data_IF_955476326001
#
_entry.id   IF_955476326001
#
_cell.length_a   1.000
_cell.length_b   1.000
_cell.length_c   1.000
_cell.angle_alpha   90.00
_cell.angle_beta   90.00
_cell.angle_gamma   90.00
#
_symmetry.space_group_name_H-M   'P 1'
#
loop_
_entity.id
_entity.type
_entity.pdbx_description
1 polymer ?
#
# COMPACT_ATOMS: atom_id res chain seq x y z
N UNK A 1 -13.62 12.21 -23.00
CA UNK A 1 -14.68 11.86 -22.09
C UNK A 1 -15.68 13.02 -22.20
N UNK A 2 -16.41 12.30 -22.76
CA UNK A 2 -17.87 13.04 -22.01
C UNK A 2 -18.35 13.18 -20.42
N UNK A 3 -18.68 14.79 -20.30
CA UNK A 3 -18.58 15.21 -18.93
C UNK A 3 -20.06 15.76 -18.61
N UNK A 4 -20.88 15.26 -17.99
CA UNK A 4 -21.91 15.10 -17.24
C UNK A 4 -22.11 16.14 -16.65
N UNK A 5 -23.38 17.42 -16.75
CA UNK A 5 -23.02 18.28 -15.78
C UNK A 5 -24.25 17.35 -14.57
N UNK A 6 -24.07 17.45 -13.19
CA UNK A 6 -25.12 16.93 -12.33
C UNK A 6 -25.12 17.94 -11.48
N UNK A 7 -26.53 18.02 -10.46
CA UNK A 7 -26.54 18.00 -9.24
C UNK A 7 -26.78 17.09 -8.25
N UNK A 8 -25.18 16.59 -7.35
CA UNK A 8 -24.80 16.18 -6.32
C UNK A 8 -25.70 16.31 -4.73
N UNK A 9 -26.65 15.65 -4.41
CA UNK A 9 -26.95 16.21 -3.28
C UNK A 9 -26.50 15.09 -2.24
N UNK A 10 -25.97 15.98 -1.01
CA UNK A 10 -25.51 15.01 -0.04
C UNK A 10 -26.32 14.99 1.04
N UNK A 11 -26.07 13.60 1.92
CA UNK A 11 -26.50 13.28 2.84
C UNK A 11 -26.99 14.68 4.28
N UNK A 12 -26.28 15.33 4.15
CA UNK A 12 -26.62 16.46 5.18
C UNK A 12 -27.71 17.84 4.88
N UNK A 13 -28.11 17.34 3.31
CA UNK A 13 -29.03 18.64 2.52
C UNK A 13 -28.44 19.34 1.66
N UNK A 14 -26.70 19.36 2.08
CA UNK A 14 -26.33 20.48 0.78
C UNK A 14 -26.18 19.88 -0.50
N UNK A 15 -26.47 20.91 -1.72
CA UNK A 15 -26.58 20.15 -2.64
C UNK A 15 -25.27 21.36 -3.65
N UNK A 16 -24.65 20.39 -4.80
CA UNK A 16 -23.21 21.18 -5.14
C UNK A 16 -23.33 20.53 -6.71
N UNK A 17 -23.45 21.16 -7.49
CA UNK A 17 -23.36 21.05 -8.96
C UNK A 17 -21.62 20.50 -9.64
N UNK A 18 -21.75 19.74 -10.37
CA UNK A 18 -20.53 18.91 -10.57
C UNK A 18 -20.65 18.29 -12.06
N UNK A 19 -19.59 18.34 -12.92
CA UNK A 19 -19.23 17.90 -13.68
C UNK A 19 -18.80 16.51 -14.04
N UNK A 20 -19.13 15.31 -14.13
CA UNK A 20 -18.64 14.02 -13.87
C UNK A 20 -18.93 13.23 -15.01
N UNK A 21 -17.53 12.54 -15.00
CA UNK A 21 -17.12 11.24 -16.28
C UNK A 21 -18.58 10.53 -16.38
N UNK A 22 -19.56 10.35 -17.31
CA UNK A 22 -20.33 9.51 -17.75
C UNK A 22 -20.15 8.23 -18.28
N UNK A 23 -19.20 7.62 -18.49
CA UNK A 23 -18.27 6.77 -18.83
C UNK A 23 -17.95 5.76 -17.66
N UNK A 24 -17.69 5.99 -16.26
CA UNK A 24 -16.92 5.86 -15.69
C UNK A 24 -18.28 4.81 -14.27
N UNK A 25 -17.84 3.76 -14.24
CA UNK A 25 -18.37 2.67 -13.28
C UNK A 25 -18.74 3.50 -11.73
N UNK A 26 -20.29 3.40 -11.49
CA UNK A 26 -20.98 3.98 -10.77
C UNK A 26 -20.24 3.95 -8.98
N UNK A 27 -19.70 2.37 -9.05
CA UNK A 27 -18.51 2.33 -7.54
C UNK A 27 -17.39 3.11 -7.52
N UNK A 28 -16.80 3.28 -8.90
CA UNK A 28 -15.84 4.29 -9.01
C UNK A 28 -16.35 5.77 -8.62
N UNK A 29 -16.77 6.14 -9.63
CA UNK A 29 -17.57 7.56 -8.94
C UNK A 29 -17.63 7.75 -8.14
N UNK A 30 -18.80 6.91 -6.70
CA UNK A 30 -19.31 6.91 -5.75
C UNK A 30 -17.88 7.58 -5.13
N UNK A 31 -16.64 6.10 -4.94
CA UNK A 31 -15.50 6.37 -4.25
C UNK A 31 -14.75 7.61 -4.60
N UNK A 32 -14.91 8.47 -5.52
CA UNK A 32 -14.34 10.01 -5.81
C UNK A 32 -15.16 10.84 -4.86
N UNK A 33 -16.20 10.79 -5.09
CA UNK A 33 -17.30 11.84 -4.64
C UNK A 33 -17.03 11.68 -3.07
N UNK A 34 -16.97 10.28 -2.45
CA UNK A 34 -17.28 10.39 -0.84
C UNK A 34 -15.76 11.22 -0.20
N UNK A 35 -14.42 10.75 -1.39
CA UNK A 35 -13.26 11.22 -1.04
C UNK A 35 -13.07 12.62 -0.91
N UNK A 36 -14.04 13.20 -2.04
CA UNK A 36 -13.72 14.66 -2.34
C UNK A 36 -14.58 15.53 -1.62
N UNK A 37 -15.68 15.36 -0.93
CA UNK A 37 -16.91 15.53 -0.33
C UNK A 37 -16.85 15.33 1.38
N UNK A 38 -15.38 14.54 1.77
CA UNK A 38 -15.24 14.40 2.76
C UNK A 38 -16.47 13.94 3.55
N UNK A 39 -17.14 12.85 2.90
CA UNK A 39 -17.82 12.27 3.81
C UNK A 39 -17.18 11.10 4.68
N UNK A 40 -18.00 11.27 6.03
CA UNK A 40 -17.58 10.09 6.83
C UNK A 40 -17.70 8.51 6.46
N UNK A 41 -16.48 7.63 6.21
CA UNK A 41 -16.52 6.26 5.60
C UNK A 41 -17.00 5.17 7.19
N UNK A 42 -16.83 6.12 8.49
CA UNK A 42 -16.97 5.70 9.63
C UNK A 42 -18.71 5.34 10.22
N UNK A 43 -19.39 5.11 10.53
CA UNK A 43 -20.58 4.99 11.09
C UNK A 43 -20.23 5.47 12.70
N UNK A 44 -21.37 6.20 13.07
CA UNK A 44 -21.60 6.62 15.13
C UNK A 44 -20.78 5.15 15.72
N UNK A 45 -21.67 4.23 15.23
CA UNK A 45 -20.66 2.73 16.16
C UNK A 45 -19.50 2.30 15.68
N UNK A 46 -18.87 2.91 15.34
CA UNK A 46 -17.33 2.59 14.77
C UNK A 46 -17.46 1.58 13.99
N UNK A 47 -18.70 1.32 13.07
CA UNK A 47 -18.46 0.40 11.74
C UNK A 47 -18.32 0.84 10.79
N UNK A 48 -17.65 0.12 9.37
CA UNK A 48 -17.46 1.07 7.89
C UNK A 48 -18.77 1.40 7.57
N UNK A 49 -18.86 2.79 7.06
CA UNK A 49 -20.34 3.11 6.43
C UNK A 49 -19.55 3.43 4.84
N UNK A 50 -21.01 3.11 3.92
CA UNK A 50 -20.87 3.43 2.23
C UNK A 50 -21.93 4.01 2.12
N UNK A 51 -22.05 4.85 0.98
CA UNK A 51 -22.96 5.61 0.07
C UNK A 51 -23.56 5.04 -1.15
N UNK A 52 -24.67 5.30 -1.48
CA UNK A 52 -25.46 4.74 -2.90
C UNK A 52 -25.61 6.12 -3.53
N UNK A 53 -26.15 5.79 -4.50
CA UNK A 53 -26.26 7.00 -5.72
C UNK A 53 -27.41 6.73 -6.03
N UNK A 54 -28.84 7.56 -5.85
CA UNK A 54 -30.14 7.67 -6.26
C UNK A 54 -29.96 8.43 -7.34
N UNK A 55 -30.92 8.01 -8.78
CA UNK A 55 -30.92 9.29 -9.70
C UNK A 55 -32.27 9.95 -9.41
N UNK A 56 -32.51 10.73 -9.43
CA UNK A 56 -33.83 11.85 -9.02
C UNK A 56 -34.63 11.04 -10.49
N UNK A 57 -34.46 11.75 -11.43
CA UNK A 57 -34.77 11.83 -12.27
C UNK A 57 -35.54 10.04 -13.09
N UNK A 58 -34.23 9.17 -12.55
CA UNK A 58 -35.04 7.65 -12.74
C UNK A 58 -35.70 7.34 -12.01
N UNK A 59 -35.52 7.56 -11.01
CA UNK A 59 -36.46 7.09 -9.67
C UNK A 59 -36.66 6.14 -9.33
N UNK A 60 -34.37 5.72 -9.06
CA UNK A 60 -34.14 4.85 -8.64
C UNK A 60 -32.70 4.75 -8.56
N UNK A 61 -32.23 3.64 -7.49
CA UNK A 61 -30.50 3.37 -7.27
C UNK A 61 -29.90 2.96 -9.05
N UNK A 62 -28.82 4.11 -8.57
CA UNK A 62 -27.70 3.25 -9.41
C UNK A 62 -27.07 2.08 -8.81
N UNK A 63 -26.60 1.23 -9.82
CA UNK A 63 -25.96 -0.37 -9.29
C UNK A 63 -24.22 -0.27 -9.64
N UNK A 64 -23.37 -0.45 -8.74
CA UNK A 64 -21.99 -0.08 -9.06
C UNK A 64 -21.29 -0.87 -10.22
N UNK A 65 -21.91 -1.40 -11.14
CA UNK A 65 -21.29 -2.01 -11.75
C UNK A 65 -21.88 -0.80 -13.65
N UNK A 66 -22.52 0.00 -13.19
CA UNK A 66 -23.59 0.66 -14.49
C UNK A 66 -22.41 2.17 -14.41
N UNK A 67 -22.62 2.07 -15.12
CA UNK A 67 -21.93 3.81 -15.93
C UNK A 67 -23.54 4.91 -15.63
N UNK A 68 -22.94 6.58 -15.52
CA UNK A 68 -24.38 7.03 -16.25
C UNK A 68 -24.54 6.96 -17.57
N UNK A 69 -24.00 7.24 -18.64
CA UNK A 69 -24.43 6.26 -20.01
C UNK A 69 -25.13 5.62 -20.25
N UNK A 70 -24.21 4.27 -19.71
CA UNK A 70 -25.30 2.57 -19.56
C UNK A 70 -27.01 2.90 -18.77
N UNK A 71 -26.49 3.93 -17.89
CA UNK A 71 -28.14 4.14 -16.54
C UNK A 71 -28.61 4.76 -17.58
N UNK A 72 -28.52 5.86 -18.52
CA UNK A 72 -29.02 6.72 -19.48
C UNK A 72 -29.25 8.08 -18.68
N UNK A 73 -28.68 8.49 -17.16
CA UNK A 73 -28.92 9.52 -16.69
C UNK A 73 -28.87 11.16 -17.03
N UNK A 74 -30.09 12.06 -17.51
CA UNK A 74 -29.98 12.81 -18.02
C UNK A 74 -29.35 14.06 -17.70
N UNK A 75 -28.65 15.23 -18.45
CA UNK A 75 -28.61 16.24 -17.87
C UNK A 75 -28.81 16.93 -17.11
N UNK A 76 -28.15 17.74 -15.84
CA UNK A 76 -28.87 18.37 -14.97
C UNK A 76 -29.99 17.36 -13.88
N UNK A 77 -29.56 16.30 -14.26
CA UNK A 77 -29.99 15.41 -13.23
C UNK A 77 -29.65 15.44 -11.75
N UNK A 78 -30.40 14.92 -10.42
CA UNK A 78 -30.47 15.00 -9.14
C UNK A 78 -29.75 13.83 -8.79
N UNK A 79 -28.29 13.83 -8.27
CA UNK A 79 -27.72 12.20 -7.79
C UNK A 79 -27.97 12.46 -6.44
N UNK A 80 -28.61 11.51 -6.06
CA UNK A 80 -28.71 11.54 -4.52
C UNK A 80 -27.99 10.89 -3.77
N UNK A 81 -26.98 11.50 -2.84
CA UNK A 81 -26.08 10.37 -2.16
C UNK A 81 -26.51 10.15 -0.38
N UNK A 82 -27.03 8.81 -0.31
CA UNK A 82 -27.52 8.44 0.92
C UNK A 82 -26.87 7.45 1.33
N UNK A 83 -26.70 7.60 2.61
CA UNK A 83 -25.75 6.91 3.71
C UNK A 83 -26.66 5.19 3.73
N UNK A 84 -25.32 4.18 3.07
CA UNK A 84 -25.71 3.07 3.75
C UNK A 84 -25.77 2.85 5.14
N UNK A 85 -26.70 2.89 6.24
CA UNK A 85 -26.38 2.33 7.56
C UNK A 85 -27.10 1.25 7.31
N UNK A 86 -27.11 0.54 6.31
CA UNK A 86 -27.72 -1.00 6.75
C UNK A 86 -26.47 -2.04 6.84
N UNK A 87 -26.86 -2.48 8.04
CA UNK A 87 -26.13 -3.73 8.11
C UNK A 87 -25.85 -5.26 7.26
N UNK A 88 -24.58 -4.87 6.97
CA UNK A 88 -24.66 -5.43 5.58
C UNK A 88 -24.35 -5.43 4.09
N UNK A 89 -24.40 -3.93 3.79
CA UNK A 89 -24.82 -3.66 2.75
C UNK A 89 -24.09 -2.69 1.49
N UNK A 90 -23.21 -2.25 2.39
CA UNK A 90 -21.81 -2.15 1.82
C UNK A 90 -20.97 -2.94 1.28
N UNK A 91 -20.95 -2.92 -0.23
CA UNK A 91 -19.99 -3.75 -0.42
C UNK A 91 -18.44 -3.78 -0.05
N UNK A 92 -18.27 -4.37 1.26
CA UNK A 92 -17.15 -4.58 1.36
C UNK A 92 -15.64 -4.31 0.66
N UNK A 93 -15.85 -5.01 -0.22
CA UNK A 93 -15.42 -5.21 -1.40
C UNK A 93 -14.32 -3.23 -1.57
N UNK A 94 -15.37 -2.09 -1.56
CA UNK A 94 -15.23 -1.05 -1.91
C UNK A 94 -14.43 -0.03 -1.77
N UNK A 95 -14.78 0.17 -0.08
CA UNK A 95 -13.94 1.01 0.55
C UNK A 95 -12.33 1.48 0.37
N UNK A 96 -12.31 2.23 0.46
CA UNK A 96 -10.53 2.84 0.47
C UNK A 96 -9.99 2.18 0.98
N UNK A 97 -9.94 1.47 1.98
CA UNK A 97 -9.42 0.64 3.03
C UNK A 97 -8.95 -0.60 2.40
N UNK A 98 -10.19 -1.38 1.90
CA UNK A 98 -10.08 -2.33 1.24
C UNK A 98 -9.47 -2.13 -0.20
N UNK A 99 -9.89 -1.57 -0.90
CA UNK A 99 -8.78 -1.41 -2.18
C UNK A 99 -7.68 -0.84 -1.32
N UNK A 100 -7.08 -0.78 -0.88
CA UNK A 100 -6.02 -0.52 -0.02
C UNK A 100 -5.60 -1.86 0.17
N UNK A 101 -5.60 -2.46 1.11
CA UNK A 101 -5.69 -3.85 1.53
C UNK A 101 -5.37 -4.87 0.11
N UNK A 102 -6.23 -4.55 -0.77
CA UNK A 102 -6.45 -5.70 -1.78
C UNK A 102 -4.76 -5.12 -2.89
N UNK A 103 -4.84 -3.90 -2.87
CA UNK A 103 -3.94 -4.02 -3.80
C UNK A 103 -2.25 -4.30 -2.99
N UNK A 104 -2.31 -3.99 -1.80
CA UNK A 104 -1.26 -4.32 -0.61
C UNK A 104 -0.79 -5.76 -0.82
N UNK A 105 -1.65 -6.74 -0.49
CA UNK A 105 -2.03 -8.06 -0.84
C UNK A 105 -1.15 -8.56 -2.53
N UNK A 106 -1.95 -7.78 -3.63
CA UNK A 106 -1.48 -7.71 -4.60
C UNK A 106 0.35 -7.88 -4.87
N UNK A 107 0.93 -6.44 -4.16
CA UNK A 107 2.23 -6.11 -4.02
C UNK A 107 2.92 -6.94 -3.28
N UNK A 108 2.20 -7.52 -2.33
CA UNK A 108 3.18 -8.64 -1.22
C UNK A 108 3.22 -10.06 -2.15
N UNK A 109 2.26 -10.23 -2.65
CA UNK A 109 2.47 -11.34 -3.52
C UNK A 109 3.37 -11.29 -4.90
N UNK A 110 3.86 -10.37 -5.60
CA UNK A 110 4.62 -9.46 -6.59
C UNK A 110 5.81 -10.16 -5.76
N UNK A 111 6.54 -8.99 -4.48
CA UNK A 111 7.19 -9.13 -4.06
C UNK A 111 7.47 -10.68 -3.64
N UNK A 112 7.16 -11.38 -3.26
CA UNK A 112 7.38 -13.16 -3.24
C UNK A 112 7.61 -13.61 -4.69
N UNK A 113 7.16 -13.23 -5.35
CA UNK A 113 7.25 -13.73 -6.55
C UNK A 113 8.91 -13.69 -7.34
N UNK A 114 9.06 -12.12 -6.91
CA UNK A 114 10.34 -11.79 -6.86
C UNK A 114 11.35 -11.57 -6.46
N UNK A 115 11.34 -12.03 -5.24
CA UNK A 115 12.39 -12.68 -4.14
C UNK A 115 12.65 -14.29 -4.70
N UNK A 116 14.19 -14.50 -3.84
CA UNK A 116 14.32 -15.63 -3.68
C UNK A 116 14.28 -15.93 -1.93
N UNK A 117 14.75 -14.69 -1.24
CA UNK A 117 14.87 -14.24 0.15
C UNK A 117 13.33 -14.33 1.42
N UNK A 118 12.25 -13.50 0.63
CA UNK A 118 11.15 -13.18 1.02
C UNK A 118 10.41 -13.87 0.40
N UNK A 119 9.48 -14.18 1.94
CA UNK A 119 8.29 -15.22 1.44
C UNK A 119 7.34 -14.80 2.62
N UNK A 120 5.73 -15.04 2.67
CA UNK A 120 5.02 -14.95 3.52
C UNK A 120 3.58 -15.73 3.87
N UNK A 121 2.99 -15.53 5.06
CA UNK A 121 2.47 -16.44 4.94
C UNK A 121 0.62 -15.30 5.66
N UNK A 122 -0.17 -15.24 4.74
CA UNK A 122 -1.23 -14.51 4.94
C UNK A 122 -2.66 -14.93 5.98
N UNK A 123 -2.95 -14.32 6.78
CA UNK A 123 -4.36 -14.95 7.54
C UNK A 123 -5.08 -13.85 6.58
N UNK A 124 -6.06 -14.68 6.41
CA UNK A 124 -8.05 -13.79 6.18
C UNK A 124 -8.91 -14.76 6.90
N UNK A 125 -9.55 -13.26 7.79
CA UNK A 125 -11.01 -13.37 8.00
C UNK A 125 -11.55 -14.43 6.97
N UNK A 126 -11.72 -13.98 6.06
CA UNK A 126 -13.00 -14.68 5.56
C UNK A 126 -12.68 -15.10 3.97
N UNK A 127 -13.01 -15.61 3.16
CA UNK A 127 -13.25 -15.89 1.30
C UNK A 127 -13.40 -14.77 0.76
N UNK A 128 -12.20 -14.05 -0.43
CA UNK A 128 -12.90 -12.87 -0.91
C UNK A 128 -12.38 -11.66 -0.02
N UNK A 129 -12.06 -11.74 1.35
CA UNK A 129 -11.55 -10.20 2.14
C UNK A 129 -10.21 -10.43 2.14
N UNK A 130 -9.01 -9.28 1.79
CA UNK A 130 -8.10 -8.82 1.75
C UNK A 130 -6.98 -9.10 3.16
N UNK A 131 -5.82 -10.16 3.60
CA UNK A 131 -5.66 -10.07 4.13
C UNK A 131 -5.26 -9.04 5.36
N UNK A 132 -5.28 -9.11 6.61
CA UNK A 132 -4.93 -7.91 7.58
C UNK A 132 -3.52 -8.28 8.71
N UNK A 133 -3.29 -9.44 8.35
CA UNK A 133 -1.85 -10.38 9.44
C UNK A 133 -1.42 -11.03 7.92
N UNK A 134 0.08 -11.03 8.42
CA UNK A 134 0.99 -11.14 7.95
C UNK A 134 2.26 -11.61 8.61
N UNK A 135 2.80 -13.15 8.21
CA UNK A 135 4.00 -13.33 8.99
C UNK A 135 4.88 -13.39 7.88
N UNK A 136 6.07 -12.31 7.61
CA UNK A 136 6.87 -12.45 6.66
C UNK A 136 8.08 -13.08 7.14
N UNK A 137 8.99 -14.31 6.23
CA UNK A 137 9.81 -14.80 6.16
C UNK A 137 11.07 -14.31 5.61
N UNK A 138 12.58 -13.61 6.31
CA UNK A 138 13.56 -13.41 5.21
C UNK A 138 14.60 -14.80 5.52
N UNK A 139 15.21 -15.16 4.62
CA UNK A 139 16.06 -15.98 4.67
C UNK A 139 17.32 -15.43 4.40
N UNK A 140 17.71 -14.23 5.01
CA UNK A 140 19.04 -13.75 4.59
C UNK A 140 20.08 -13.67 5.99
N UNK A 141 21.46 -13.82 5.91
CA UNK A 141 22.02 -13.80 6.82
C UNK A 141 22.28 -12.31 7.30
N UNK A 142 21.73 -12.68 9.04
CA UNK A 142 21.44 -11.34 9.82
C UNK A 142 22.11 -12.12 11.33
N UNK A 143 22.38 -10.86 12.24
CA UNK A 143 22.73 -11.32 13.42
C UNK A 143 22.04 -11.66 14.72
N UNK A 144 21.83 -12.79 15.06
CA UNK A 144 20.94 -13.03 16.31
C UNK A 144 21.27 -12.66 17.59
N UNK A 145 22.57 -12.46 17.99
CA UNK A 145 22.94 -11.99 19.05
C UNK A 145 24.45 -11.86 19.32
N UNK A 146 24.90 -11.57 20.20
CA UNK A 146 26.75 -11.77 20.31
C UNK A 146 27.13 -12.80 21.39
N UNK A 147 28.39 -13.32 21.29
CA UNK A 147 29.05 -14.07 22.41
C UNK A 147 29.54 -13.28 23.35
N UNK A 148 30.24 -13.52 24.30
CA UNK A 148 30.97 -12.71 25.79
C UNK A 148 31.71 -12.05 25.34
N UNK A 149 32.39 -12.38 24.13
CA UNK A 149 33.45 -12.16 23.57
C UNK A 149 32.99 -11.07 22.33
N UNK A 150 31.99 -10.49 22.48
CA UNK A 150 31.70 -9.36 20.94
C UNK A 150 31.66 -9.85 19.77
N UNK A 151 31.39 -11.31 19.75
CA UNK A 151 31.60 -11.52 18.65
C UNK A 151 29.92 -12.08 17.89
N UNK A 152 29.91 -11.53 16.61
CA UNK A 152 28.53 -11.89 16.23
C UNK A 152 28.06 -13.41 16.21
N UNK A 153 26.62 -13.73 16.40
CA UNK A 153 26.49 -14.85 16.12
C UNK A 153 25.52 -14.78 15.22
N UNK A 154 25.09 -15.49 13.83
CA UNK A 154 24.34 -15.51 12.58
C UNK A 154 23.24 -15.75 12.49
N UNK A 155 22.54 -15.78 12.19
CA UNK A 155 21.56 -16.67 11.59
C UNK A 155 20.59 -16.25 10.38
N UNK A 156 20.20 -17.24 9.68
CA UNK A 156 19.36 -16.91 8.71
C UNK A 156 17.72 -17.50 8.15
N UNK A 157 17.34 -17.16 8.79
CA UNK A 157 15.42 -17.10 8.82
C UNK A 157 15.44 -16.40 10.03
N UNK A 158 14.55 -15.46 9.92
CA UNK A 158 13.89 -14.55 10.64
C UNK A 158 12.62 -14.21 10.65
N UNK A 159 11.79 -13.97 11.00
CA UNK A 159 10.22 -13.74 10.81
C UNK A 159 9.64 -12.57 11.63
N UNK A 160 8.69 -11.85 11.45
CA UNK A 160 7.99 -10.66 11.43
C UNK A 160 6.37 -11.00 11.23
N UNK A 161 5.89 -10.34 12.47
CA UNK A 161 4.60 -10.22 12.23
C UNK A 161 3.79 -8.95 11.87
N UNK A 162 2.93 -8.91 10.70
CA UNK A 162 2.40 -7.38 10.40
C UNK A 162 1.07 -7.60 10.59
N UNK A 163 0.73 -6.35 11.50
CA UNK A 163 -0.65 -6.28 11.60
C UNK A 163 -1.19 -5.21 10.94
N UNK A 164 -2.10 -4.91 9.91
CA UNK A 164 -2.99 -3.51 9.28
C UNK A 164 -3.58 -3.43 10.17
N UNK A 165 -4.22 -3.05 11.12
CA UNK A 165 -5.09 -2.77 12.36
C UNK A 165 -6.16 -1.40 10.95
N UNK A 166 -6.75 -1.29 12.11
CA UNK A 166 -8.20 -0.14 11.29
C UNK A 166 -7.53 0.89 10.56
N UNK A 167 -6.70 1.95 11.53
CA UNK A 167 -6.30 3.17 10.94
C UNK A 167 -4.95 2.95 9.77
N UNK A 168 -4.55 2.05 9.80
CA UNK A 168 -3.81 1.44 8.31
C UNK A 168 -4.33 1.98 7.04
N UNK A 169 -4.02 3.29 5.90
CA UNK A 169 -2.73 3.22 6.11
C UNK A 169 -2.19 4.75 6.83
N UNK A 170 -2.97 5.33 7.25
CA UNK A 170 -2.84 6.74 7.47
C UNK A 170 -1.72 6.61 9.20
N UNK A 171 -2.03 5.74 9.71
CA UNK A 171 -0.93 4.94 10.54
C UNK A 171 0.03 3.76 9.81
N UNK A 172 1.35 3.91 10.70
CA UNK A 172 2.28 2.45 10.11
C UNK A 172 1.40 1.01 10.58
N UNK A 173 1.20 0.11 9.81
CA UNK A 173 1.49 -1.31 10.50
C UNK A 173 1.82 -1.70 11.79
N UNK A 174 1.26 -2.06 12.47
CA UNK A 174 1.41 -3.34 13.57
C UNK A 174 3.14 -4.36 13.70
N UNK A 175 3.93 -3.65 13.83
CA UNK A 175 5.09 -4.77 14.03
C UNK A 175 5.66 -5.29 15.08
N UNK A 176 6.21 -6.84 14.96
CA UNK A 176 6.33 -7.54 16.19
C UNK A 176 7.21 -8.55 15.07
N UNK A 177 8.29 -8.70 15.69
CA UNK A 177 9.57 -9.94 15.02
C UNK A 177 9.49 -10.23 16.20
N UNK A 178 10.01 -11.88 15.40
CA UNK A 178 9.30 -13.45 16.40
C UNK A 178 10.66 -13.44 16.82
N UNK A 179 11.44 -13.77 15.44
CA UNK A 179 12.91 -14.98 15.70
C UNK A 179 13.85 -14.08 16.44
N UNK A 180 15.13 -14.38 17.18
CA UNK A 180 16.16 -13.89 17.78
C UNK A 180 16.92 -12.67 16.90
N UNK A 181 17.10 -11.61 17.70
CA UNK A 181 17.59 -10.65 16.21
C UNK A 181 18.27 -9.97 17.57
N UNK A 182 19.56 -9.37 16.97
CA UNK A 182 20.93 -8.20 17.36
C UNK A 182 20.65 -7.13 16.30
N UNK A 183 19.71 -6.33 16.37
CA UNK A 183 20.01 -4.75 15.38
C UNK A 183 19.38 -3.56 16.22
N UNK A 184 20.56 -2.44 15.97
CA UNK A 184 20.01 -1.07 16.77
C UNK A 184 18.97 -0.77 16.58
N UNK A 185 17.55 -1.18 15.31
CA UNK A 185 16.32 -0.94 15.19
C UNK A 185 15.29 -1.33 15.95
N UNK A 186 15.46 -2.47 15.94
CA UNK A 186 14.85 -3.91 16.50
C UNK A 186 15.28 -4.47 17.79
N UNK A 187 14.51 -4.36 18.96
CA UNK A 187 14.62 -5.13 20.46
C UNK A 187 14.47 -6.31 20.47
N UNK A 188 15.71 -6.47 20.82
CA UNK A 188 16.08 -8.21 21.08
C UNK A 188 15.54 -8.87 21.91
N UNK A 189 14.87 -7.88 23.05
CA UNK A 189 13.85 -8.50 24.35
C UNK A 189 12.79 -8.87 24.19
N UNK A 190 12.13 -7.91 23.96
CA UNK A 190 10.50 -7.62 22.93
C UNK A 190 9.72 -7.52 21.88
N UNK A 191 10.87 -7.72 20.60
CA UNK A 191 10.82 -7.86 19.21
C UNK A 191 9.86 -6.50 18.31
N UNK A 192 9.86 -5.90 19.53
CA UNK A 192 9.33 -4.33 18.73
C UNK A 192 10.26 -3.60 17.71
N UNK A 193 9.74 -3.20 16.61
CA UNK A 193 10.43 -3.10 15.43
C UNK A 193 10.07 -0.91 15.35
N UNK A 194 11.33 -0.31 15.47
CA UNK A 194 11.46 1.20 15.26
C UNK A 194 11.51 1.19 13.71
N UNK A 195 10.59 1.75 12.84
CA UNK A 195 10.67 2.58 11.80
C UNK A 195 10.24 4.07 11.95
N UNK A 196 11.39 4.38 11.00
CA UNK A 196 12.05 6.17 10.65
C UNK A 196 10.26 6.38 11.05
N UNK A 197 9.46 7.68 11.82
CA UNK A 197 8.21 7.91 11.52
C UNK A 197 8.09 8.66 10.67
N UNK A 198 9.27 9.87 10.18
CA UNK A 198 9.24 10.43 8.71
C UNK A 198 9.51 9.56 7.99
N UNK A 199 9.74 8.19 7.74
CA UNK A 199 9.82 7.42 6.47
C UNK A 199 8.41 6.94 6.26
N UNK A 200 8.08 6.94 6.69
CA UNK A 200 6.34 6.02 6.49
C UNK A 200 5.34 7.23 6.22
N UNK A 201 4.87 7.20 4.83
CA UNK A 201 3.53 7.71 4.56
C UNK A 201 2.62 6.81 3.83
N UNK A 202 1.14 7.51 4.13
CA UNK A 202 0.21 6.51 3.47
C UNK A 202 0.34 5.98 2.14
N UNK A 203 0.85 6.96 1.18
CA UNK A 203 1.09 6.36 -0.46
C UNK A 203 2.27 5.07 -0.23
N UNK A 204 3.49 5.25 1.07
CA UNK A 204 4.24 3.57 0.76
C UNK A 204 3.21 2.31 0.68
N UNK A 205 3.61 1.19 -0.20
CA UNK A 205 3.17 -0.10 -0.13
C UNK A 205 3.64 -0.55 1.10
N UNK A 206 2.83 -1.99 1.40
CA UNK A 206 3.53 -2.60 2.08
C UNK A 206 4.62 -3.43 1.49
N UNK A 207 4.88 -4.55 0.44
CA UNK A 207 6.02 -4.99 -0.25
C UNK A 207 7.04 -3.62 0.23
N UNK A 208 7.01 -2.51 0.03
CA UNK A 208 8.73 -1.29 0.03
C UNK A 208 8.50 -1.52 1.54
N UNK A 209 7.79 -1.81 2.47
CA UNK A 209 8.09 -1.45 3.79
C UNK A 209 8.70 -2.76 4.46
N UNK A 210 8.09 -4.02 3.20
CA UNK A 210 8.84 -5.40 3.82
C UNK A 210 10.50 -5.24 3.28
N UNK A 211 10.75 -4.74 2.08
CA UNK A 211 12.17 -4.59 1.32
C UNK A 211 12.78 -3.67 2.20
N UNK A 212 12.73 -2.55 2.62
CA UNK A 212 13.40 -2.00 3.67
C UNK A 212 13.86 -2.73 5.05
N UNK A 213 12.46 -3.23 6.10
CA UNK A 213 13.13 -4.62 6.93
C UNK A 213 13.78 -5.54 6.30
N UNK A 214 13.67 -6.04 5.20
CA UNK A 214 15.16 -6.98 4.73
C UNK A 214 16.54 -6.13 4.80
N UNK A 215 16.69 -5.03 4.06
CA UNK A 215 17.83 -3.89 4.54
C UNK A 215 18.44 -3.92 5.82
N UNK A 216 17.05 -3.58 6.70
CA UNK A 216 17.25 -3.57 7.98
C UNK A 216 18.13 -4.87 8.44
N UNK A 217 17.79 -5.92 8.43
CA UNK A 217 18.38 -7.66 8.72
C UNK A 217 19.71 -7.49 7.80
N UNK A 218 20.22 -7.31 6.71
CA UNK A 218 21.41 -7.29 6.09
C UNK A 218 22.30 -6.25 6.20
N UNK A 219 21.87 -5.07 7.47
CA UNK A 219 22.31 -4.47 7.96
C UNK A 219 23.37 -3.06 7.13
N UNK A 220 22.54 -2.95 5.49
CA UNK A 220 22.27 -2.30 4.57
C UNK A 220 21.85 -0.78 5.08
N UNK A 221 20.45 -0.50 5.89
CA UNK A 221 19.58 0.31 6.28
C UNK A 221 19.72 0.38 7.49
N UNK A 222 20.38 0.68 8.97
CA UNK A 222 20.10 1.08 10.21
C UNK A 222 20.68 2.68 11.09
N UNK A 223 20.17 2.60 12.50
CA UNK A 223 21.01 3.95 12.78
C UNK A 223 20.98 3.66 14.14
N UNK A 224 22.27 3.44 14.14
CA UNK A 224 23.43 3.37 15.78
C UNK A 224 23.59 4.84 16.20
N UNK A 225 23.59 5.36 15.79
CA UNK A 225 23.76 7.04 16.75
C UNK A 225 22.91 7.38 17.85
N UNK A 226 23.26 7.26 18.96
CA UNK A 226 22.01 7.83 19.91
C UNK A 226 22.52 9.42 19.88
N UNK A 227 22.83 10.04 19.43
CA UNK A 227 22.63 11.58 19.34
C UNK A 227 21.89 12.30 18.03
N UNK A 228 21.46 11.38 17.35
CA UNK A 228 20.39 12.07 16.05
C UNK A 228 19.16 11.10 15.88
N UNK A 229 18.54 11.38 15.47
CA UNK A 229 17.11 11.17 14.69
C UNK A 229 18.27 10.17 13.41
N UNK A 230 16.79 9.63 12.95
CA UNK A 230 15.92 8.36 14.07
C UNK A 230 16.79 7.63 14.98
N UNK A 231 16.77 7.97 16.37
CA UNK A 231 17.83 7.21 17.20
C UNK A 231 17.33 5.41 17.22
N UNK A 232 18.79 4.52 17.67
CA UNK A 232 18.30 3.66 17.39
C UNK A 232 17.14 3.15 19.11
N UNK A 233 16.94 2.25 18.83
CA UNK A 233 15.45 1.24 19.45
C UNK A 233 16.32 0.56 20.33
N UNK A 234 16.82 0.01 19.94
CA UNK A 234 18.08 -0.87 21.26
C UNK A 234 19.24 -0.55 21.30
N UNK A 235 19.57 0.00 22.67
CA UNK A 235 20.55 1.02 22.90
C UNK A 235 22.08 -0.11 22.70
N UNK A 236 21.93 -1.40 23.70
CA UNK A 236 22.70 -2.67 23.38
C UNK A 236 23.20 -2.74 22.28
N UNK A 237 22.20 -3.88 21.27
CA UNK A 237 22.65 -3.34 19.90
C UNK A 237 23.54 -2.09 19.33
N UNK A 238 23.24 -1.02 19.36
CA UNK A 238 23.59 -0.11 18.37
C UNK A 238 24.96 0.16 19.48
N UNK A 239 24.80 0.12 20.65
CA UNK A 239 26.73 0.43 21.08
C UNK A 239 27.46 -0.60 20.68
N UNK A 240 27.25 -1.84 20.77
CA UNK A 240 28.30 -2.99 20.02
C UNK A 240 28.35 -2.65 18.94
N UNK A 241 27.46 -2.36 17.84
CA UNK A 241 27.12 -2.29 16.62
C UNK A 241 28.56 -1.35 16.35
N UNK A 242 28.27 0.36 16.56
CA UNK A 242 29.57 1.32 16.77
C UNK A 242 30.33 0.87 16.94
N UNK A 243 30.74 0.14 17.88
CA UNK A 243 32.24 -0.61 18.91
C UNK A 243 32.66 -1.52 17.94
N UNK A 244 31.91 -2.36 17.17
CA UNK A 244 31.96 -3.61 16.07
C UNK A 244 32.47 -2.90 14.83
N UNK A 245 31.85 -1.70 14.22
CA UNK A 245 32.50 -1.22 12.84
C UNK A 245 33.39 -0.65 13.11
N UNK A 246 34.06 0.01 14.01
CA UNK A 246 35.18 1.15 14.08
C UNK A 246 36.34 -0.14 14.20
N UNK A 247 36.32 -1.22 14.82
CA UNK A 247 37.52 -2.11 14.36
C UNK A 247 37.18 -3.53 13.53
N UNK A 248 36.22 -3.34 12.79
CA UNK A 248 35.56 -4.10 11.33
C UNK A 248 35.06 -2.88 10.54
N UNK A 249 35.59 -2.28 9.72
CA UNK A 249 35.46 -1.48 9.13
C UNK A 249 34.22 -1.92 7.68
N UNK A 250 34.50 -3.18 7.42
CA UNK A 250 34.27 -4.17 6.45
C UNK A 250 32.88 -5.00 6.56
N UNK A 251 32.80 -4.99 8.04
CA UNK A 251 31.87 -5.96 8.66
C UNK A 251 29.98 -5.86 8.26
N UNK A 252 29.96 -4.51 7.51
CA UNK A 252 28.69 -4.65 7.14
C UNK A 252 28.23 -3.60 5.53
N UNK A 253 27.50 -4.31 5.12
CA UNK A 253 26.32 -5.18 5.12
C UNK A 253 27.20 -6.34 5.03
N UNK A 254 26.35 -7.40 6.36
CA UNK A 254 26.44 -8.77 6.87
C UNK A 254 25.84 -10.09 5.77
N UNK A 255 24.88 -9.57 4.77
CA UNK A 255 24.48 -10.21 3.30
C UNK A 255 24.54 -9.24 2.50
N UNK A 256 25.39 -9.13 1.32
CA UNK A 256 25.13 -8.60 -0.10
C UNK A 256 24.10 -9.12 -1.26
N UNK A 257 23.42 -9.70 -1.10
CA UNK A 257 22.74 -10.23 -1.78
C UNK A 257 21.48 -9.39 -1.95
N UNK A 258 21.16 -9.17 -3.36
CA UNK A 258 19.45 -8.14 -3.62
C UNK A 258 18.68 -8.99 -3.08
N UNK A 259 17.55 -8.26 -2.52
CA UNK A 259 16.43 -9.06 -2.28
C UNK A 259 15.46 -9.06 -3.17
N UNK A 260 15.49 -8.27 -4.30
CA UNK A 260 14.68 -8.71 -5.55
C UNK A 260 15.64 -9.13 -6.67
N UNK A 261 15.16 -9.78 -7.33
CA UNK A 261 15.70 -10.21 -8.97
C UNK A 261 15.93 -9.20 -9.68
N UNK A 262 16.62 -9.15 -10.33
CA UNK A 262 17.04 -7.93 -11.48
C UNK A 262 15.29 -8.19 -12.50
N UNK A 263 14.83 -7.55 -12.40
CA UNK A 263 13.93 -7.06 -13.96
C UNK A 263 14.55 -7.33 -15.01
N UNK A 264 14.25 -9.06 -15.88
CA UNK A 264 14.27 -9.08 -17.11
C UNK A 264 13.71 -8.19 -18.11
N UNK A 265 14.22 -7.26 -18.12
CA UNK A 265 13.57 -6.53 -19.24
C UNK A 265 13.97 -6.91 -20.69
N UNK A 266 12.95 -7.61 -20.97
CA UNK A 266 12.84 -8.37 -22.77
C UNK A 266 13.11 -6.74 -23.38
N UNK A 267 14.29 -6.71 -23.94
CA UNK A 267 14.84 -5.36 -24.59
C UNK A 267 14.31 -6.30 -25.92
N UNK A 268 13.20 -6.04 -26.73
CA UNK A 268 13.10 -6.69 -28.39
C UNK A 268 14.28 -6.21 -28.94
N UNK A 269 15.17 -7.15 -29.81
CA UNK A 269 16.19 -6.24 -30.38
C UNK A 269 15.36 -5.68 -31.73
N UNK A 270 15.55 -4.54 -31.87
CA UNK A 270 15.25 -3.86 -33.47
C UNK A 270 15.59 -4.61 -34.41
N UNK A 271 16.17 -5.46 -34.57
CA UNK A 271 16.84 -6.07 -35.55
C UNK A 271 15.98 -7.59 -36.12
N UNK A 272 14.93 -7.93 -35.49
CA UNK A 272 14.06 -8.37 -36.40
C UNK A 272 12.84 -7.74 -37.46
N UNK A 273 12.18 -6.63 -36.59
CA UNK A 273 11.38 -5.88 -36.81
C UNK A 273 11.40 -5.04 -38.44
N UNK A 274 12.41 -5.10 -38.89
CA UNK A 274 13.05 -4.71 -40.30
C UNK A 274 12.73 -5.29 -41.80
N UNK A 275 12.28 -6.49 -41.46
CA UNK A 275 11.91 -7.36 -42.95
C UNK A 275 10.41 -7.64 -42.77
N UNK A 276 9.66 -6.12 -43.19
CA UNK A 276 8.20 -6.67 -43.53
C UNK A 276 7.04 -5.71 -43.17
N UNK A 277 7.56 -4.51 -43.46
CA UNK A 277 6.26 -3.19 -43.63
C UNK A 277 7.02 -2.21 -44.03
N UNK A 278 6.52 -2.41 -45.67
CA UNK A 278 7.20 -1.05 -46.78
C UNK A 278 5.58 -0.62 -46.80
N UNK A 279 5.56 0.53 -46.26
CA UNK A 279 4.01 1.61 -46.53
C UNK A 279 3.14 2.56 -46.21
N UNK A 280 3.58 3.36 -45.92
CA UNK A 280 2.67 4.65 -45.58
C UNK A 280 1.97 4.91 -44.33
N UNK A 281 2.03 6.37 -43.97
CA UNK A 281 1.19 7.24 -43.44
C UNK A 281 1.12 7.96 -42.08
N UNK A 282 1.19 9.06 -42.04
CA UNK A 282 1.25 10.64 -41.74
C UNK A 282 1.30 9.67 -39.09
N UNK A 283 1.73 10.89 -38.97
CA UNK A 283 2.23 11.04 -37.74
C UNK A 283 0.87 12.06 -37.17
N UNK A 284 0.25 11.72 -35.93
CA UNK A 284 -0.42 12.64 -34.82
C UNK A 284 0.42 13.53 -33.99
N UNK A 285 -0.05 14.71 -33.72
CA UNK A 285 0.84 15.16 -32.36
C UNK A 285 -0.28 15.18 -31.00
N UNK A 286 0.84 14.97 -29.94
CA UNK A 286 0.40 14.61 -28.72
C UNK A 286 0.19 15.90 -27.64
N UNK A 287 -1.36 16.16 -27.44
CA UNK A 287 -1.42 17.26 -26.39
C UNK A 287 -1.83 16.89 -25.21
N UNK A 288 -1.11 17.27 -24.09
CA UNK A 288 -1.51 16.51 -22.37
C UNK A 288 -2.78 17.74 -22.20
N UNK A 289 -3.58 16.83 -21.13
CA UNK A 289 -4.96 17.30 -20.68
C UNK A 289 -4.22 17.66 -19.39
N UNK A 290 -4.95 18.73 -18.91
CA UNK A 290 -5.08 19.40 -17.93
C UNK A 290 -6.39 19.56 -16.83
N UNK A 291 -6.98 19.09 -16.07
CA UNK A 291 -7.99 18.79 -15.16
C UNK A 291 -8.41 20.64 -13.93
N UNK A 292 -9.41 21.12 -14.08
CA UNK A 292 -9.33 21.96 -13.17
C UNK A 292 -11.11 22.33 -12.26
N UNK A 293 -10.86 22.30 -11.38
CA UNK A 293 -11.83 22.22 -9.84
C UNK A 293 -12.47 23.82 -10.23
N UNK A 294 -14.00 24.40 -9.92
CA UNK A 294 -14.67 25.72 -9.75
C UNK A 294 -15.12 25.56 -8.57
#
# INVERSE_FOLDING_TARGET
>A
MPELTVTIVMPNGGARMADVPDDVAIGELLGELVALLELPTVGPDGRPMGYRLDSKALGRELTEDETLADAQVPEEDRLILTADITAGKVSVAMSPRMRRLRNDYERMRELEARSSLISFEAQSVRKGVPPEKYVVTYKCKSIIGVTKQGNPKFGQNHQVEIYLHNQYPQRWPGLKWLSPIWHPNINHINGSVCIDAAWWTAARSLDRLVVMMGEMLQYKNFHDDPTKPPFPWDPEAARWCRAYRQRHPNAFPVDKRELLRPERVKILDEKTATKGASKTGKKPKIKKPKVKLK
#
